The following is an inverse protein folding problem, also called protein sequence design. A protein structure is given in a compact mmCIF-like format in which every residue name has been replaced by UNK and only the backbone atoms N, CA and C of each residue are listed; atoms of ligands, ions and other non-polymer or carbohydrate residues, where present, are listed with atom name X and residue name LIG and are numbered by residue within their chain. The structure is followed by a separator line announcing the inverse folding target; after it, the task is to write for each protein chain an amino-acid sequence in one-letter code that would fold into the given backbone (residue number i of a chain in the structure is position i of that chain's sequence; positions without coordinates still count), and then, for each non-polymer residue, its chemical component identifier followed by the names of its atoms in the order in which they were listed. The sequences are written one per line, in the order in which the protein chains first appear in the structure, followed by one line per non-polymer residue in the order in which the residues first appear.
data_IF_719705245661
#
_entry.id   IF_719705245661
#
_cell.length_a   1.000
_cell.length_b   1.000
_cell.length_c   1.000
_cell.angle_alpha   90.00
_cell.angle_beta   90.00
_cell.angle_gamma   90.00
#
_symmetry.space_group_name_H-M   'P 1'
#
loop_
_entity.id
_entity.type
_entity.pdbx_description
1 polymer ?
#
# COMPACT_ATOMS: atom_id res chain seq x y z
N UNK A 1 -24.41 58.50 49.37
CA UNK A 1 -24.70 57.17 49.51
C UNK A 1 -23.74 57.30 47.90
N UNK A 2 -22.95 56.16 47.16
CA UNK A 2 -22.01 55.78 46.09
C UNK A 2 -20.65 56.53 46.71
N UNK A 3 -19.74 55.57 47.26
CA UNK A 3 -18.32 55.35 47.58
C UNK A 3 -17.51 54.79 46.39
N UNK A 4 -16.73 54.99 45.76
CA UNK A 4 -16.21 53.78 45.20
C UNK A 4 -14.71 54.25 44.70
N UNK A 5 -13.73 53.01 45.39
CA UNK A 5 -12.38 53.92 45.26
C UNK A 5 -11.67 53.37 44.43
N UNK A 6 -10.64 54.02 44.55
CA UNK A 6 -8.61 53.67 43.41
C UNK A 6 -8.48 52.40 43.22
N UNK A 7 -8.43 52.07 41.93
CA UNK A 7 -8.31 49.90 41.65
C UNK A 7 -6.34 50.56 42.03
N UNK A 8 -5.94 49.67 42.79
CA UNK A 8 -4.12 49.72 43.24
C UNK A 8 -3.95 48.54 41.65
N UNK A 9 -3.08 48.70 41.26
CA UNK A 9 -2.17 47.77 39.93
C UNK A 9 -1.49 47.15 40.65
N UNK A 10 -1.48 45.77 40.21
CA UNK A 10 -0.91 44.92 40.84
C UNK A 10 0.66 44.38 39.64
N UNK A 11 1.69 44.80 40.46
CA UNK A 11 2.99 44.16 39.70
C UNK A 11 3.54 42.86 39.33
N UNK A 12 4.19 42.58 38.12
CA UNK A 12 4.21 40.92 37.45
C UNK A 12 4.77 40.59 38.23
N UNK A 13 4.24 39.45 39.32
CA UNK A 13 5.22 38.26 39.43
C UNK A 13 5.78 37.41 38.24
N UNK A 14 7.23 37.13 38.64
CA UNK A 14 8.25 36.51 37.99
C UNK A 14 7.89 35.06 38.25
N UNK A 15 7.56 34.15 37.38
CA UNK A 15 7.45 32.88 37.27
C UNK A 15 9.30 32.16 36.33
N UNK A 16 9.81 31.64 37.47
CA UNK A 16 10.96 31.15 36.91
C UNK A 16 10.26 29.50 36.70
N UNK A 17 9.89 29.16 35.79
CA UNK A 17 10.06 27.57 35.47
C UNK A 17 10.88 26.67 34.98
N UNK A 18 11.27 25.64 35.79
CA UNK A 18 12.55 24.94 35.28
C UNK A 18 11.85 23.99 34.10
N UNK A 19 12.41 24.41 33.45
CA UNK A 19 12.48 23.24 32.26
C UNK A 19 13.33 21.74 32.46
N UNK A 20 11.77 20.86 32.39
CA UNK A 20 13.16 19.59 32.51
C UNK A 20 13.04 18.72 30.60
N UNK A 21 14.42 18.78 30.40
CA UNK A 21 14.64 17.88 29.16
C UNK A 21 14.65 16.82 29.43
N UNK A 22 13.15 16.02 28.96
CA UNK A 22 13.61 14.43 28.59
C UNK A 22 14.19 13.89 27.69
N UNK A 23 15.30 13.69 27.63
CA UNK A 23 15.85 13.12 26.71
C UNK A 23 15.53 11.52 26.65
N UNK A 24 14.66 11.54 25.65
CA UNK A 24 14.20 9.91 26.27
C UNK A 24 15.56 9.15 24.68
N UNK A 25 16.10 8.47 25.38
CA UNK A 25 17.28 7.46 24.68
C UNK A 25 15.43 6.27 24.21
N UNK A 26 15.20 6.54 22.92
CA UNK A 26 13.65 5.51 22.48
C UNK A 26 14.65 4.69 21.69
N UNK A 27 14.54 3.46 22.92
CA UNK A 27 15.31 1.87 21.92
C UNK A 27 13.39 2.11 21.54
N UNK A 28 13.60 1.89 19.87
CA UNK A 28 12.51 1.00 19.47
C UNK A 28 12.51 -0.21 19.84
N UNK A 29 11.34 -0.58 20.87
CA UNK A 29 10.83 -1.86 21.15
C UNK A 29 10.06 -1.96 19.56
N UNK A 30 11.00 -2.85 18.70
CA UNK A 30 10.15 -3.67 17.76
C UNK A 30 9.11 -4.20 17.97
N UNK A 31 7.47 -3.67 17.46
CA UNK A 31 6.35 -4.24 17.36
C UNK A 31 6.81 -5.91 16.89
N UNK A 32 5.74 -6.88 17.09
CA UNK A 32 6.05 -8.22 16.69
C UNK A 32 6.32 -8.33 14.75
N UNK A 33 7.40 -8.20 14.16
CA UNK A 33 7.60 -8.07 13.30
C UNK A 33 6.61 -9.22 12.40
N UNK A 34 6.18 -7.99 11.57
CA UNK A 34 4.86 -9.12 10.68
C UNK A 34 5.58 -10.13 9.97
N UNK A 35 4.98 -11.22 9.33
CA UNK A 35 5.05 -12.45 8.48
C UNK A 35 5.87 -11.87 7.22
N UNK A 36 6.70 -12.66 6.64
CA UNK A 36 7.17 -12.33 5.58
C UNK A 36 5.94 -13.08 4.35
N UNK A 37 5.49 -12.06 3.58
CA UNK A 37 4.17 -12.26 2.89
C UNK A 37 4.40 -13.21 1.47
N UNK A 38 4.04 -13.99 1.20
CA UNK A 38 3.70 -14.61 -0.23
C UNK A 38 2.11 -13.88 -0.85
N UNK A 39 2.27 -13.59 -2.59
CA UNK A 39 1.14 -12.92 -2.98
C UNK A 39 0.60 -14.11 -3.88
N UNK A 40 -0.29 -14.54 -3.91
CA UNK A 40 -0.81 -15.38 -4.82
C UNK A 40 -2.28 -15.44 -5.71
N UNK A 41 -1.93 -15.29 -6.96
CA UNK A 41 -3.20 -14.60 -7.52
C UNK A 41 -4.12 -15.57 -7.99
N UNK A 42 -5.73 -15.73 -7.74
CA UNK A 42 -6.33 -16.69 -8.46
C UNK A 42 -7.61 -15.88 -8.96
N UNK A 43 -6.91 -15.89 -10.44
CA UNK A 43 -8.00 -15.69 -11.73
C UNK A 43 -9.00 -15.91 -11.82
N UNK A 44 -9.76 -17.21 -11.65
CA UNK A 44 -11.05 -17.46 -11.40
C UNK A 44 -11.69 -16.86 -10.85
N UNK A 45 -11.73 -16.27 -9.38
CA UNK A 45 -12.37 -16.01 -8.36
C UNK A 45 -11.81 -14.54 -8.16
N UNK A 46 -11.46 -13.48 -9.01
CA UNK A 46 -11.47 -12.22 -8.68
C UNK A 46 -10.36 -12.17 -7.14
N UNK A 47 -9.72 -12.87 -6.82
CA UNK A 47 -8.85 -12.54 -5.93
C UNK A 47 -7.62 -13.00 -5.82
N UNK A 48 -6.89 -11.96 -4.84
CA UNK A 48 -5.42 -12.38 -4.42
C UNK A 48 -5.22 -12.52 -3.06
N UNK A 49 -4.50 -13.51 -2.65
CA UNK A 49 -4.02 -14.19 -1.26
C UNK A 49 -2.93 -13.80 -1.06
N UNK A 50 -3.00 -13.37 0.17
CA UNK A 50 -1.79 -12.96 1.11
C UNK A 50 -1.68 -14.07 1.89
N UNK A 51 -0.96 -14.67 2.09
CA UNK A 51 0.04 -15.99 2.70
C UNK A 51 1.21 -15.57 3.37
N UNK A 52 1.29 -16.14 4.68
CA UNK A 52 2.59 -16.46 5.40
C UNK A 52 3.40 -17.13 4.70
N UNK A 53 4.49 -16.84 4.01
CA UNK A 53 5.81 -16.93 3.46
C UNK A 53 6.38 -18.32 4.38
N UNK A 54 6.42 -18.33 5.93
CA UNK A 54 6.65 -19.48 6.44
C UNK A 54 6.05 -20.49 6.18
N UNK A 55 4.97 -21.08 6.45
CA UNK A 55 3.90 -22.01 6.72
C UNK A 55 2.34 -22.04 5.18
N UNK A 56 2.12 -21.09 4.70
CA UNK A 56 1.33 -20.89 3.95
C UNK A 56 0.30 -20.30 4.46
N UNK A 57 -0.05 -20.67 5.90
CA UNK A 57 -1.24 -19.65 6.43
C UNK A 57 -1.98 -18.34 5.38
N UNK A 58 -3.08 -18.45 5.24
CA UNK A 58 -4.04 -17.02 4.71
C UNK A 58 -4.31 -16.03 5.85
N UNK A 59 -3.52 -14.99 5.75
CA UNK A 59 -3.03 -13.47 6.29
C UNK A 59 -4.24 -12.95 5.89
N UNK A 60 -4.60 -12.75 4.70
CA UNK A 60 -5.45 -11.86 4.00
C UNK A 60 -5.87 -12.28 2.81
N UNK A 61 -7.70 -11.88 2.31
CA UNK A 61 -7.49 -12.27 1.10
C UNK A 61 -8.19 -10.76 0.81
N UNK A 62 -7.52 -9.96 -0.68
CA UNK A 62 -7.81 -8.88 -1.59
C UNK A 62 -8.91 -9.41 -2.78
N UNK A 63 -9.88 -8.75 -2.08
CA UNK A 63 -11.33 -8.97 -3.27
C UNK A 63 -10.99 -7.98 -4.68
N UNK A 64 -10.78 -8.54 -5.76
CA UNK A 64 -10.77 -7.43 -7.10
C UNK A 64 -12.05 -7.38 -7.52
N UNK A 65 -13.19 -7.23 -6.68
CA UNK A 65 -14.26 -6.83 -7.24
C UNK A 65 -14.53 -5.22 -8.10
N UNK A 66 -14.34 -4.84 -9.07
CA UNK A 66 -15.09 -3.46 -9.72
C UNK A 66 -15.23 -3.63 -11.07
N UNK A 67 -15.21 -4.60 -11.93
CA UNK A 67 -15.76 -4.83 -13.08
C UNK A 67 -17.23 -5.24 -13.41
N UNK A 68 -18.12 -4.82 -13.76
CA UNK A 68 -19.88 -4.80 -13.85
C UNK A 68 -19.63 -6.22 -14.35
N UNK A 69 -18.91 -5.56 -16.09
CA UNK A 69 -19.11 -6.31 -17.46
C UNK A 69 -18.42 -7.12 -17.48
N UNK A 70 -16.87 -7.67 -16.61
CA UNK A 70 -16.04 -8.44 -16.74
C UNK A 70 -15.28 -9.47 -15.33
N UNK A 71 -15.14 -10.38 -15.57
CA UNK A 71 -14.32 -10.84 -14.31
C UNK A 71 -13.07 -10.57 -14.96
N UNK A 72 -12.27 -9.75 -13.33
CA UNK A 72 -11.29 -9.41 -13.28
C UNK A 72 -9.93 -9.83 -13.61
N UNK A 73 -9.76 -11.05 -13.11
CA UNK A 73 -8.64 -12.28 -13.30
C UNK A 73 -7.48 -11.88 -13.28
N UNK A 74 -6.80 -11.87 -12.44
CA UNK A 74 -5.48 -11.71 -12.08
C UNK A 74 -4.49 -12.76 -12.42
N UNK A 75 -3.44 -12.38 -12.99
CA UNK A 75 -2.66 -13.44 -13.61
C UNK A 75 -1.16 -12.94 -13.04
N UNK A 76 -0.19 -12.30 -12.92
CA UNK A 76 0.89 -11.45 -12.72
C UNK A 76 0.76 -10.66 -11.40
N UNK A 77 1.95 -11.13 -10.33
CA UNK A 77 2.05 -10.21 -9.01
C UNK A 77 3.48 -10.12 -9.29
N UNK A 78 3.94 -8.65 -8.71
CA UNK A 78 5.24 -8.23 -8.25
C UNK A 78 5.26 -7.28 -7.45
N UNK A 79 6.08 -6.83 -6.78
CA UNK A 79 6.23 -6.28 -5.44
C UNK A 79 7.78 -5.37 -5.82
N UNK A 80 7.34 -3.65 -5.58
CA UNK A 80 8.57 -2.95 -5.50
C UNK A 80 9.78 -3.61 -4.68
N UNK A 81 11.03 -3.00 -5.08
CA UNK A 81 11.76 -3.20 -4.12
C UNK A 81 12.13 -2.69 -2.78
N UNK A 82 11.50 -1.29 -2.70
CA UNK A 82 11.55 -1.32 -1.34
C UNK A 82 10.47 -1.55 -0.62
N UNK A 83 9.40 -2.93 -1.14
CA UNK A 83 8.80 -3.25 -0.15
C UNK A 83 7.36 -2.75 -0.24
N UNK A 84 7.29 -1.31 -0.56
CA UNK A 84 6.19 -0.49 -0.24
C UNK A 84 4.64 -0.78 -1.47
N UNK A 85 5.16 -1.11 -2.11
CA UNK A 85 4.00 -1.12 -3.37
C UNK A 85 3.70 -2.85 -3.94
N UNK A 86 2.73 -3.62 -4.35
CA UNK A 86 2.97 -4.73 -5.18
C UNK A 86 1.86 -4.01 -6.09
N UNK A 87 2.15 -4.86 -7.31
CA UNK A 87 1.10 -4.17 -8.64
C UNK A 87 0.84 -6.37 -8.90
N UNK A 88 -0.37 -5.62 -9.70
CA UNK A 88 -0.83 -6.83 -10.54
C UNK A 88 -1.22 -6.48 -11.81
N UNK A 89 -1.17 -7.74 -13.03
CA UNK A 89 -1.93 -7.71 -14.02
C UNK A 89 -2.90 -8.63 -13.98
N UNK A 90 -4.66 -8.00 -14.72
CA UNK A 90 -5.68 -8.25 -14.91
C UNK A 90 -5.40 -8.45 -16.54
N UNK A 91 -5.22 -9.84 -16.80
CA UNK A 91 -5.46 -10.14 -18.40
C UNK A 91 -5.96 -10.32 -19.60
N UNK A 92 -7.37 -10.14 -18.79
CA UNK A 92 -8.69 -10.50 -20.23
C UNK A 92 -9.72 -9.12 -20.48
N UNK A 93 -10.25 -8.96 -21.48
CA UNK A 93 -11.35 -8.16 -21.73
C UNK A 93 -10.23 -6.73 -22.04
N UNK A 94 -10.57 -5.97 -20.80
CA UNK A 94 -9.25 -4.58 -20.60
C UNK A 94 -8.73 -4.90 -19.55
N UNK A 95 -7.33 -5.30 -20.08
CA UNK A 95 -6.10 -5.55 -19.42
C UNK A 95 -5.86 -4.59 -18.19
N UNK A 96 -5.28 -4.40 -17.26
CA UNK A 96 -5.28 -3.35 -16.08
C UNK A 96 -3.65 -4.13 -16.16
N UNK A 97 -2.70 -2.82 -14.97
CA UNK A 97 -1.99 -3.16 -14.24
C UNK A 97 -2.45 -2.27 -12.73
N UNK A 98 -2.58 -3.13 -11.90
CA UNK A 98 -3.31 -2.38 -10.71
C UNK A 98 -2.13 -2.05 -9.66
N UNK A 99 -2.05 -0.70 -9.00
CA UNK A 99 -0.61 -0.63 -7.97
C UNK A 99 -2.02 -0.87 -6.55
N UNK A 100 -1.12 -1.24 -5.69
CA UNK A 100 -1.16 -1.66 -3.96
C UNK A 100 -0.26 -0.95 -2.97
N UNK A 101 -1.01 -0.23 -2.24
CA UNK A 101 0.17 -0.61 -0.94
C UNK A 101 0.50 -1.68 -0.46
N UNK A 102 1.69 -2.12 0.05
CA UNK A 102 1.76 -3.20 0.85
C UNK A 102 1.20 -3.31 2.39
N UNK A 103 1.24 -1.90 2.92
CA UNK A 103 0.72 -1.78 4.10
C UNK A 103 -1.10 -2.04 4.17
N UNK A 104 -1.25 -2.70 4.42
CA UNK A 104 -2.88 -2.98 4.42
C UNK A 104 -3.51 -3.50 3.02
N UNK A 105 -3.00 -3.60 2.13
CA UNK A 105 -3.23 -4.05 0.75
C UNK A 105 -4.33 -3.45 0.34
N UNK A 106 -4.12 -2.19 0.38
CA UNK A 106 -5.08 -1.15 -0.14
C UNK A 106 -4.81 -0.41 -1.81
N UNK A 107 -5.61 -0.53 -2.17
CA UNK A 107 -5.76 -0.12 -3.91
C UNK A 107 -4.93 1.50 -3.89
N UNK A 108 -4.27 1.66 -4.37
CA UNK A 108 -3.59 3.00 -4.78
C UNK A 108 -4.08 3.29 -6.19
N UNK A 109 -4.04 2.86 -6.80
CA UNK A 109 -4.57 3.41 -8.53
C UNK A 109 -4.52 2.26 -8.97
N UNK A 110 -5.19 2.67 -10.56
CA UNK A 110 -4.91 1.58 -11.88
C UNK A 110 -4.82 2.08 -13.12
N UNK A 111 -3.56 1.26 -13.76
CA UNK A 111 -3.69 1.20 -15.45
C UNK A 111 -4.09 0.85 -17.02
N UNK A 112 -4.98 1.27 -17.13
CA UNK A 112 -5.00 0.43 -18.90
C UNK A 112 -4.37 0.57 -19.33
N UNK A 113 -4.09 -0.83 -19.84
CA UNK A 113 -3.33 -1.56 -20.48
C UNK A 113 -3.63 -1.23 -22.45
N UNK A 114 -3.10 -0.88 -23.34
CA UNK A 114 -3.65 -0.40 -25.09
C UNK A 114 -3.02 -1.97 -25.49
N UNK A 115 -3.25 -3.18 -24.88
CA UNK A 115 -2.93 -4.41 -25.54
C UNK A 115 -3.93 -5.29 -25.37
N UNK A 116 -3.94 -6.05 -25.88
CA UNK A 116 -4.71 -7.44 -26.12
C UNK A 116 -4.74 -8.56 -24.82
N UNK A 117 -3.78 -8.64 -24.32
CA UNK A 117 -3.49 -9.18 -22.72
C UNK A 117 -2.05 -9.31 -22.25
N UNK A 118 -2.63 -9.25 -20.56
CA UNK A 118 -0.87 -9.15 -19.62
C UNK A 118 -1.09 -10.24 -18.65
N UNK A 119 -0.20 -11.33 -18.86
CA UNK A 119 0.07 -12.06 -18.22
C UNK A 119 1.14 -12.39 -16.83
N UNK A 120 1.72 -11.00 -17.12
CA UNK A 120 3.29 -11.23 -16.42
C UNK A 120 3.56 -9.39 -15.95
N UNK A 121 4.00 -9.58 -14.72
CA UNK A 121 4.56 -7.68 -14.78
C UNK A 121 6.08 -7.72 -13.84
N UNK A 122 6.80 -7.46 -14.15
CA UNK A 122 8.12 -6.85 -13.62
C UNK A 122 8.61 -5.23 -13.07
N UNK A 123 9.27 -5.33 -12.37
CA UNK A 123 9.57 -3.81 -12.22
C UNK A 123 11.05 -3.77 -12.37
N UNK A 124 11.70 -2.18 -12.88
CA UNK A 124 13.01 -2.29 -12.42
C UNK A 124 13.96 -2.18 -11.36
N UNK A 125 14.65 -2.63 -10.79
CA UNK A 125 15.66 -2.41 -9.68
C UNK A 125 15.02 -1.17 -8.78
N UNK A 126 15.01 0.07 -10.08
CA UNK A 126 14.71 1.35 -9.14
C UNK A 126 13.40 2.00 -8.81
N UNK A 127 12.73 0.43 -9.58
CA UNK A 127 10.79 0.79 -9.83
C UNK A 127 10.37 1.60 -10.50
N UNK A 128 11.24 2.45 -10.93
CA UNK A 128 11.10 3.64 -12.11
C UNK A 128 10.21 3.23 -13.79
N UNK A 129 9.95 1.87 -13.84
CA UNK A 129 9.50 1.02 -15.19
C UNK A 129 9.16 -0.03 -14.81
N UNK A 130 7.74 -0.51 -15.45
CA UNK A 130 7.12 -1.82 -15.57
C UNK A 130 7.31 -2.03 -16.40
N UNK A 131 7.50 -3.49 -16.91
CA UNK A 131 7.60 -4.47 -18.42
C UNK A 131 6.69 -5.74 -18.15
N UNK A 132 5.68 -5.31 -19.10
CA UNK A 132 4.73 -6.48 -19.01
C UNK A 132 4.48 -6.92 -20.62
N UNK A 133 4.80 -8.36 -20.95
CA UNK A 133 4.77 -8.88 -22.37
C UNK A 133 3.58 -8.96 -22.73
N UNK A 134 2.86 -8.79 -23.42
CA UNK A 134 1.70 -9.16 -24.92
C UNK A 134 1.95 -10.11 -25.29
N UNK A 135 1.41 -11.06 -24.09
CA UNK A 135 1.19 -12.52 -23.88
C UNK A 135 0.06 -13.54 -25.80
N UNK A 136 -0.43 -12.53 -26.00
CA UNK A 136 -1.20 -12.81 -27.43
C UNK A 136 -0.16 -12.82 -28.97
N UNK A 137 0.57 -11.85 -28.62
CA UNK A 137 1.51 -11.79 -29.74
C UNK A 137 2.43 -12.66 -29.71
N UNK A 138 2.27 -13.23 -28.64
CA UNK A 138 4.22 -14.39 -28.07
C UNK A 138 3.59 -15.38 -28.97
N UNK A 139 2.28 -15.90 -29.26
CA UNK A 139 1.70 -16.90 -30.00
C UNK A 139 1.47 -17.18 -31.06
N UNK A 140 1.49 -15.84 -31.91
CA UNK A 140 0.84 -15.72 -33.55
C UNK A 140 2.22 -15.26 -34.62
N UNK A 141 3.36 -15.47 -33.81
CA UNK A 141 3.95 -15.18 -34.91
C UNK A 141 4.03 -14.20 -36.35
N UNK A 142 3.62 -12.53 -36.49
CA UNK A 142 4.29 -12.12 -37.08
C UNK A 142 5.09 -12.61 -38.01
#
# INVERSE_FOLDING_TARGET
MQARTSLSRLGPRRWVGAALLLVACGGAVDGPEEPPRLYVTSGFTDRIHVLDARDGTTLRIVSLDRRRTETDEPHGVTVSADGRHWYATLAHGHPTLWKFETDGDRLVGRLQLDMPGAARVELTPDGRRAFIPDYWRGGLGE
#
